data_IF_924100500247
#
_entry.id   IF_924100500247
#
_cell.length_a   1.000
_cell.length_b   1.000
_cell.length_c   1.000
_cell.angle_alpha   90.00
_cell.angle_beta   90.00
_cell.angle_gamma   90.00
#
_symmetry.space_group_name_H-M   'P 1'
#
loop_
_entity.id
_entity.type
_entity.pdbx_description
1 polymer ?
#
# COMPACT_ATOMS: atom_id res chain seq x y z
N UNK A 1 0.28 10.23 -34.95
CA UNK A 1 0.89 10.54 -33.04
C UNK A 1 0.50 9.91 -32.42
N UNK A 2 1.27 8.89 -31.74
CA UNK A 2 1.33 8.12 -30.64
C UNK A 2 1.80 8.84 -29.51
N UNK A 3 0.57 8.94 -29.06
CA UNK A 3 0.94 9.32 -27.26
C UNK A 3 1.53 8.43 -26.28
N UNK A 4 2.83 8.47 -26.13
CA UNK A 4 3.40 7.60 -24.80
C UNK A 4 2.90 8.42 -23.58
N UNK A 5 1.87 7.52 -22.85
CA UNK A 5 1.72 7.99 -21.19
C UNK A 5 2.56 7.38 -20.47
N UNK A 6 3.57 8.47 -19.84
CA UNK A 6 4.67 7.75 -19.08
C UNK A 6 4.09 7.91 -18.12
N UNK A 7 3.77 6.22 -17.47
CA UNK A 7 2.91 5.67 -16.19
C UNK A 7 4.10 5.93 -14.92
N UNK A 8 4.42 6.82 -14.36
CA UNK A 8 4.98 6.77 -13.24
C UNK A 8 4.87 5.61 -11.81
N UNK A 9 5.46 4.44 -12.48
CA UNK A 9 5.37 3.34 -11.32
C UNK A 9 6.35 3.88 -9.84
N UNK A 10 5.87 3.88 -8.94
CA UNK A 10 6.54 4.62 -7.13
C UNK A 10 6.55 2.73 -6.79
N UNK A 11 8.06 2.28 -6.87
CA UNK A 11 8.62 0.77 -6.35
C UNK A 11 8.99 1.67 -5.08
N UNK A 12 8.27 1.43 -4.03
CA UNK A 12 8.57 1.44 -2.35
C UNK A 12 9.62 0.55 -2.40
N UNK A 13 10.45 0.32 -2.25
CA UNK A 13 11.43 -0.69 -1.74
C UNK A 13 11.79 -0.47 0.15
N UNK A 14 10.81 -1.20 0.71
CA UNK A 14 10.99 -0.90 2.48
C UNK A 14 12.33 -1.95 3.02
N UNK A 15 13.56 -1.77 2.90
CA UNK A 15 14.53 -2.27 3.61
C UNK A 15 15.02 -0.93 4.67
N UNK A 16 13.95 -1.88 6.17
CA UNK A 16 14.49 -0.99 6.88
C UNK A 16 15.55 -1.53 7.57
N UNK A 17 17.14 -1.11 7.65
CA UNK A 17 18.13 -0.92 8.67
C UNK A 17 17.79 -0.73 10.14
N UNK A 18 17.51 -2.13 10.87
CA UNK A 18 17.39 -1.80 12.24
C UNK A 18 18.78 -1.57 12.94
N UNK A 19 18.01 -0.18 13.80
CA UNK A 19 19.90 0.44 14.60
C UNK A 19 20.95 -0.22 15.35
N UNK A 20 22.15 0.09 14.99
CA UNK A 20 23.10 -0.65 16.00
C UNK A 20 23.31 0.28 17.13
N UNK A 21 23.41 -0.18 18.29
CA UNK A 21 23.25 0.96 19.88
C UNK A 21 24.77 0.42 20.13
N UNK A 22 25.31 1.93 19.78
CA UNK A 22 26.49 2.10 21.10
C UNK A 22 27.07 1.44 21.78
N UNK A 23 28.96 1.43 21.47
CA UNK A 23 29.46 -0.05 22.73
C UNK A 23 29.91 0.94 23.27
N UNK A 24 29.90 1.43 24.67
CA UNK A 24 30.53 1.19 25.67
C UNK A 24 31.44 -0.29 26.50
N UNK A 25 32.14 -0.26 26.86
CA UNK A 25 33.51 -1.28 27.79
C UNK A 25 32.99 -1.13 29.24
N UNK A 26 32.38 -2.22 29.65
CA UNK A 26 32.35 -2.42 30.76
C UNK A 26 32.54 -3.90 31.27
N UNK A 27 33.59 -4.18 31.75
CA UNK A 27 34.78 -5.64 31.41
C UNK A 27 33.66 -6.35 32.84
N UNK A 28 32.76 -7.23 32.74
CA UNK A 28 32.09 -8.15 33.72
C UNK A 28 33.13 -9.89 33.06
N UNK A 29 33.11 -10.34 34.47
CA UNK A 29 33.69 -12.17 34.59
C UNK A 29 32.93 -12.74 34.20
N UNK A 30 33.36 -13.42 33.48
CA UNK A 30 32.76 -14.58 32.58
C UNK A 30 32.51 -16.17 33.04
N UNK A 31 31.21 -15.86 33.03
CA UNK A 31 29.79 -17.09 33.25
C UNK A 31 29.42 -18.32 32.35
N UNK A 32 29.53 -19.45 32.38
CA UNK A 32 29.42 -20.18 31.40
C UNK A 32 27.99 -20.09 30.85
N UNK A 33 27.42 -19.16 30.45
CA UNK A 33 25.98 -19.49 29.72
C UNK A 33 25.63 -20.15 28.55
N UNK A 34 25.25 -21.23 28.41
CA UNK A 34 25.25 -22.04 27.34
C UNK A 34 24.50 -21.50 26.39
N UNK A 35 24.87 -20.41 25.66
CA UNK A 35 24.55 -19.75 24.51
C UNK A 35 23.62 -20.47 23.75
N UNK A 36 22.26 -20.88 23.80
CA UNK A 36 21.10 -21.50 22.61
C UNK A 36 20.52 -19.58 21.65
N UNK A 37 21.12 -19.52 21.28
CA UNK A 37 20.67 -18.76 20.49
C UNK A 37 18.85 -18.95 20.28
N UNK A 38 17.85 -17.94 20.67
CA UNK A 38 17.01 -18.46 20.06
C UNK A 38 16.77 -18.75 18.66
N UNK A 39 16.07 -19.82 18.30
CA UNK A 39 15.60 -20.74 16.79
C UNK A 39 15.44 -19.28 16.06
N UNK A 40 15.82 -19.31 14.84
CA UNK A 40 15.23 -18.03 13.78
C UNK A 40 14.22 -17.80 13.75
N UNK A 41 13.36 -16.61 13.89
CA UNK A 41 11.91 -16.83 13.95
C UNK A 41 11.55 -16.76 12.37
N UNK A 42 10.68 -17.54 11.98
CA UNK A 42 10.09 -17.47 10.20
C UNK A 42 9.48 -16.21 9.87
N UNK A 43 10.30 -15.71 8.85
CA UNK A 43 9.54 -14.58 8.06
C UNK A 43 8.24 -14.59 7.87
N UNK A 44 7.29 -13.39 7.58
CA UNK A 44 5.98 -13.26 6.89
C UNK A 44 5.59 -14.23 5.80
N UNK A 45 6.75 -13.95 5.28
CA UNK A 45 6.60 -14.63 3.78
C UNK A 45 6.90 -16.68 4.02
N UNK A 46 7.65 -17.10 5.15
CA UNK A 46 7.98 -18.20 4.98
C UNK A 46 6.17 -18.92 5.87
N UNK A 47 5.67 -17.99 6.74
CA UNK A 47 4.79 -17.81 7.20
C UNK A 47 3.03 -18.63 6.76
N UNK A 48 3.36 -17.27 5.66
CA UNK A 48 2.03 -17.34 3.91
C UNK A 48 2.47 -18.37 3.19
N UNK A 49 3.61 -19.06 3.70
CA UNK A 49 3.97 -20.97 3.42
C UNK A 49 4.88 -20.77 1.41
N UNK A 50 5.36 -19.20 1.89
CA UNK A 50 6.90 -19.53 0.61
C UNK A 50 7.50 -20.12 0.88
N UNK A 51 8.37 -20.26 -0.34
CA UNK A 51 10.08 -20.77 0.48
C UNK A 51 10.87 -19.69 0.70
N UNK A 52 11.79 -19.80 1.70
CA UNK A 52 13.08 -18.81 1.59
C UNK A 52 13.41 -18.35 0.25
N UNK A 53 13.72 -18.93 -0.73
CA UNK A 53 14.26 -18.83 -1.93
C UNK A 53 13.13 -17.89 -3.17
N UNK A 54 11.98 -17.88 -2.47
CA UNK A 54 10.55 -17.48 -3.22
C UNK A 54 10.75 -15.87 -3.19
N UNK A 55 10.72 -15.50 -4.32
CA UNK A 55 10.55 -13.69 -4.25
C UNK A 55 8.97 -13.81 -4.81
N UNK A 56 8.46 -12.77 -3.76
CA UNK A 56 7.34 -12.68 -3.58
C UNK A 56 6.88 -11.03 -4.34
N UNK A 57 5.79 -10.85 -4.82
CA UNK A 57 5.49 -9.51 -5.31
C UNK A 57 3.96 -8.72 -5.64
N UNK A 58 3.82 -7.80 -4.41
CA UNK A 58 2.16 -7.56 -4.68
C UNK A 58 2.30 -6.28 -5.23
N UNK A 59 1.51 -6.01 -6.04
CA UNK A 59 1.63 -5.06 -7.34
C UNK A 59 0.37 -4.64 -7.47
N UNK A 60 0.38 -3.36 -6.54
CA UNK A 60 -1.36 -2.85 -6.47
C UNK A 60 -0.99 -1.35 -7.05
N UNK A 61 -2.15 -1.01 -7.67
CA UNK A 61 -2.80 0.15 -8.15
C UNK A 61 -3.25 1.23 -6.96
N UNK A 62 -2.92 1.98 -7.03
CA UNK A 62 -3.16 3.57 -6.11
C UNK A 62 -4.06 4.51 -6.99
N UNK A 63 -5.11 5.27 -6.31
CA UNK A 63 -5.82 5.92 -6.94
C UNK A 63 -6.84 6.04 -7.30
N UNK A 64 -7.68 4.52 -7.44
CA UNK A 64 -8.70 4.07 -8.06
C UNK A 64 -10.00 5.13 -7.39
N UNK A 65 -10.77 5.04 -8.28
CA UNK A 65 -12.30 6.09 -7.78
C UNK A 65 -11.66 7.55 -8.14
N UNK A 66 -10.34 7.93 -8.34
CA UNK A 66 -10.36 9.17 -8.61
C UNK A 66 -10.99 10.14 -10.21
N UNK A 67 -10.30 9.24 -10.97
CA UNK A 67 -11.11 9.65 -12.66
C UNK A 67 -11.49 8.48 -13.13
N UNK A 68 -12.33 8.39 -14.04
CA UNK A 68 -12.53 7.48 -15.16
C UNK A 68 -11.81 6.78 -15.42
N UNK A 69 -10.28 7.97 -16.07
CA UNK A 69 -9.31 7.36 -16.97
C UNK A 69 -8.57 6.28 -15.70
N UNK A 70 -8.00 6.49 -14.31
CA UNK A 70 -7.66 5.59 -13.48
C UNK A 70 -8.66 4.50 -13.26
N UNK A 71 -9.88 4.70 -12.98
CA UNK A 71 -11.02 3.39 -12.69
C UNK A 71 -10.60 2.38 -14.06
N UNK A 72 -10.73 2.73 -15.43
CA UNK A 72 -10.41 1.68 -16.54
C UNK A 72 -8.72 1.46 -17.00
N UNK A 73 -7.96 2.30 -16.25
CA UNK A 73 -6.85 1.90 -16.22
C UNK A 73 -6.47 0.94 -14.95
N UNK A 74 -6.79 1.03 -13.96
CA UNK A 74 -7.14 -0.36 -12.94
C UNK A 74 -7.75 -1.51 -13.45
N UNK A 75 -8.87 -1.64 -14.48
CA UNK A 75 -9.73 -2.54 -14.49
C UNK A 75 -9.06 -3.26 -15.69
N UNK A 76 -8.79 -2.70 -16.80
CA UNK A 76 -7.70 -3.48 -17.65
C UNK A 76 -6.40 -3.80 -16.85
N UNK A 77 -5.50 -3.14 -16.19
CA UNK A 77 -4.36 -3.70 -15.42
C UNK A 77 -4.65 -5.22 -14.93
N UNK A 78 -5.77 -5.09 -13.63
CA UNK A 78 -6.21 -6.21 -12.89
C UNK A 78 -6.50 -7.60 -14.03
N UNK A 79 -7.34 -7.16 -15.21
CA UNK A 79 -7.86 -7.98 -15.55
C UNK A 79 -6.92 -8.77 -16.70
N UNK A 80 -5.58 -8.18 -17.34
CA UNK A 80 -4.72 -8.46 -18.25
C UNK A 80 -3.98 -8.90 -16.79
N UNK A 81 -3.85 -9.18 -15.37
CA UNK A 81 -2.81 -10.02 -14.63
C UNK A 81 -1.81 -8.74 -14.26
N UNK A 82 -1.51 -7.72 -15.25
CA UNK A 82 -0.46 -6.59 -15.19
C UNK A 82 -0.35 -5.84 -13.37
N UNK A 83 -1.75 -5.92 -12.43
CA UNK A 83 -1.51 -6.01 -10.73
C UNK A 83 -2.18 -6.54 -10.45
N UNK A 84 -1.96 -6.84 -9.10
CA UNK A 84 -2.64 -8.15 -8.47
C UNK A 84 -3.51 -7.86 -7.51
N UNK A 85 -3.67 -6.43 -6.62
CA UNK A 85 -4.18 -5.74 -6.30
C UNK A 85 -4.51 -4.36 -6.31
N UNK A 86 -5.75 -3.27 -5.81
CA UNK A 86 -5.59 -2.15 -6.29
C UNK A 86 -6.22 -1.45 -4.94
N UNK A 87 -6.08 -0.06 -4.28
CA UNK A 87 -6.93 0.37 -3.52
C UNK A 87 -7.82 1.56 -4.02
N UNK A 88 -9.13 1.60 -3.00
CA UNK A 88 -9.97 2.75 -4.13
C UNK A 88 -10.18 3.99 -3.08
N UNK A 89 -9.94 5.01 -3.52
CA UNK A 89 -10.43 6.27 -2.41
C UNK A 89 -12.19 6.79 -2.82
N UNK A 90 -12.89 6.23 -1.47
CA UNK A 90 -13.83 6.90 -1.85
C UNK A 90 -14.61 7.86 -1.57
N UNK A 91 -14.35 9.09 -1.66
CA UNK A 91 -14.76 10.32 -1.38
C UNK A 91 -14.65 10.84 -2.64
N UNK A 92 -13.86 10.38 -3.68
CA UNK A 92 -13.59 10.46 -5.29
C UNK A 92 -14.99 10.98 -5.72
N UNK A 93 -14.53 11.52 -7.14
CA UNK A 93 -16.33 11.57 -7.82
C UNK A 93 -16.18 10.45 -8.41
N UNK A 94 -15.41 9.32 -8.74
CA UNK A 94 -15.37 8.03 -9.98
C UNK A 94 -15.52 6.93 -8.81
N UNK A 95 -15.68 7.09 -7.57
CA UNK A 95 -16.36 5.90 -6.50
C UNK A 95 -17.32 4.91 -6.81
N UNK A 96 -17.93 5.50 -7.31
CA UNK A 96 -19.66 4.48 -7.43
C UNK A 96 -19.00 4.01 -8.76
N UNK A 97 -18.31 4.23 -9.80
CA UNK A 97 -18.15 2.83 -10.79
C UNK A 97 -17.19 1.90 -10.43
N UNK A 98 -16.34 2.16 -9.92
CA UNK A 98 -15.39 1.24 -9.33
C UNK A 98 -16.03 0.39 -8.60
N UNK A 99 -16.68 0.89 -7.19
CA UNK A 99 -17.43 0.13 -6.19
C UNK A 99 -18.37 -1.01 -6.99
N UNK A 100 -19.38 -0.05 -8.08
CA UNK A 100 -20.05 -1.34 -9.03
C UNK A 100 -19.36 -2.24 -9.66
N UNK A 101 -17.96 -1.94 -10.10
CA UNK A 101 -17.07 -3.01 -10.89
C UNK A 101 -17.08 -3.74 -9.77
N UNK A 102 -16.19 -3.63 -8.41
CA UNK A 102 -15.75 -4.20 -7.38
C UNK A 102 -16.67 -5.47 -6.99
N UNK A 103 -18.05 -4.75 -6.82
CA UNK A 103 -19.07 -5.75 -6.17
C UNK A 103 -19.09 -6.72 -7.41
N UNK A 104 -19.17 -6.61 -8.58
CA UNK A 104 -20.10 -7.55 -9.50
C UNK A 104 -18.53 -8.45 -9.66
N UNK A 105 -17.20 -8.17 -9.35
CA UNK A 105 -15.98 -9.00 -9.26
C UNK A 105 -15.21 -9.34 -7.98
N UNK A 106 -15.87 -9.66 -6.89
CA UNK A 106 -15.82 -10.55 -5.96
C UNK A 106 -14.36 -11.32 -5.79
N UNK A 107 -13.47 -11.95 -6.28
CA UNK A 107 -12.43 -12.64 -6.85
C UNK A 107 -11.42 -11.63 -7.12
N UNK A 108 -11.36 -10.01 -7.44
CA UNK A 108 -10.35 -9.11 -7.71
C UNK A 108 -10.31 -8.27 -5.86
N UNK A 109 -8.62 -8.52 -5.63
CA UNK A 109 -8.15 -7.65 -4.47
C UNK A 109 -8.54 -6.23 -4.36
N UNK A 110 -9.32 -5.20 -3.59
CA UNK A 110 -9.20 -3.95 -3.57
C UNK A 110 -9.60 -3.96 -2.39
N UNK A 111 -8.57 -2.95 -1.89
CA UNK A 111 -8.30 -2.36 -0.42
C UNK A 111 -8.85 -0.98 -0.43
N UNK A 112 -8.77 -0.09 0.59
CA UNK A 112 -9.02 0.97 0.82
C UNK A 112 -7.80 2.18 0.62
N UNK A 113 -7.79 3.30 -0.04
CA UNK A 113 -6.85 3.96 -0.10
C UNK A 113 -7.08 5.59 0.85
N UNK A 114 -6.99 5.38 2.00
CA UNK A 114 -6.93 6.16 3.32
C UNK A 114 -6.86 7.35 2.81
N UNK A 115 -6.94 8.67 2.54
CA UNK A 115 -6.93 10.07 2.09
C UNK A 115 -6.85 10.85 3.57
N UNK A 116 -6.21 11.83 3.34
CA UNK A 116 -6.46 13.37 4.37
C UNK A 116 -5.72 14.73 3.69
N UNK A 117 -5.62 14.38 2.28
CA UNK A 117 -5.61 15.32 1.74
C UNK A 117 -5.88 15.39 0.03
N UNK A 118 -6.34 16.00 -0.31
CA UNK A 118 -6.70 16.57 -1.85
C UNK A 118 -5.61 17.80 -2.57
N UNK A 119 -4.73 17.42 -3.20
CA UNK A 119 -3.49 17.87 -3.36
C UNK A 119 -3.81 19.17 -4.93
N UNK A 120 -4.76 18.22 -5.75
CA UNK A 120 -5.30 18.93 -7.00
C UNK A 120 -5.76 20.16 -6.71
N UNK A 121 -5.38 21.14 -7.75
CA UNK A 121 -5.92 22.78 -7.42
C UNK A 121 -7.55 22.88 -8.07
N UNK A 122 -7.95 22.16 -9.29
CA UNK A 122 -9.59 22.14 -9.72
C UNK A 122 -9.85 20.91 -9.53
N UNK A 123 -9.38 19.53 -8.84
CA UNK A 123 -10.02 18.60 -9.11
C UNK A 123 -9.75 17.51 -7.54
N UNK A 124 -10.66 18.74 -6.60
CA UNK A 124 -10.49 18.07 -5.00
C UNK A 124 -11.75 17.32 -4.89
N UNK A 125 -11.57 16.67 -3.87
CA UNK A 125 -12.48 15.50 -3.16
C UNK A 125 -12.58 16.34 -1.57
N UNK A 126 -14.03 15.91 -1.18
CA UNK A 126 -13.93 16.25 0.22
C UNK A 126 -13.93 14.97 1.66
N UNK A 127 -13.92 15.46 2.18
CA UNK A 127 -14.23 14.56 3.94
C UNK A 127 -15.51 13.88 2.96
N UNK A 128 -15.55 12.22 3.80
CA UNK A 128 -16.51 11.57 3.80
C UNK A 128 -17.39 12.03 4.84
N UNK A 129 -16.88 12.48 6.13
CA UNK A 129 -17.77 12.79 7.20
C UNK A 129 -18.29 14.13 6.70
N UNK A 130 -19.69 14.83 7.50
CA UNK A 130 -19.70 16.51 6.87
C UNK A 130 -19.04 17.11 7.69
N UNK A 131 -18.23 18.16 6.99
CA UNK A 131 -17.56 19.43 7.67
C UNK A 131 -17.40 19.74 9.05
N UNK A 132 -18.98 19.81 9.53
CA UNK A 132 -18.85 19.74 10.82
C UNK A 132 -18.34 19.45 11.72
N UNK A 133 -18.16 18.30 11.74
CA UNK A 133 -18.15 16.79 12.33
C UNK A 133 -16.31 16.35 12.18
N UNK A 134 -15.63 16.98 11.29
CA UNK A 134 -14.53 17.21 11.08
C UNK A 134 -13.72 18.82 10.67
N UNK A 135 -14.17 19.58 11.50
CA UNK A 135 -13.46 21.08 11.36
C UNK A 135 -11.46 21.19 10.99
N UNK A 136 -11.17 20.35 12.07
CA UNK A 136 -9.65 19.84 11.86
C UNK A 136 -9.29 19.29 10.50
N UNK A 137 -10.29 18.64 9.25
CA UNK A 137 -9.75 17.95 8.17
C UNK A 137 -10.07 18.88 7.12
N UNK A 138 -10.16 20.08 7.32
CA UNK A 138 -10.84 20.56 5.82
C UNK A 138 -9.85 21.68 6.08
N UNK A 139 -9.57 22.58 4.83
CA UNK A 139 -9.17 23.81 4.41
C UNK A 139 -10.42 25.08 5.23
N UNK A 140 -10.28 26.21 5.07
CA UNK A 140 -11.22 27.23 5.29
C UNK A 140 -12.37 27.56 4.60
#
# INVERSE_FOLDING_TARGET
MRKTSTLLLLIIFATSPVGQSRNEPLTQPALPVAGTSPAPTPTLAERLGFKVSDRVLIVNGDDVGMSHAANAATIDALENGLMTSATIMVPCPWFPEIAAYAKAHPNRDFGLHLKHTSEWKTYRWGPVASKSDVPGLVDP
#
